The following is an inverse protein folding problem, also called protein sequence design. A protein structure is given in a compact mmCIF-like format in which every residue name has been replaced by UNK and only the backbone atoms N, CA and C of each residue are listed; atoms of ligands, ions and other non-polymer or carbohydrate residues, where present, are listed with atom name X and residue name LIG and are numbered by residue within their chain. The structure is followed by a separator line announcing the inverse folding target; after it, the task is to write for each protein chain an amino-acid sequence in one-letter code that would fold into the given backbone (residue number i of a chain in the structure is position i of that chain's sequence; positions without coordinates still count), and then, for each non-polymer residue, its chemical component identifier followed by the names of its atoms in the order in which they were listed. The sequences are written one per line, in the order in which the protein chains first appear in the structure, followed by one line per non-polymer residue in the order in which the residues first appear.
data_IF_340801920431
#
_entry.id   IF_340801920431
#
_cell.length_a   1.000
_cell.length_b   1.000
_cell.length_c   1.000
_cell.angle_alpha   90.00
_cell.angle_beta   90.00
_cell.angle_gamma   90.00
#
_symmetry.space_group_name_H-M   'P 1'
#
loop_
_entity.id
_entity.type
_entity.pdbx_description
1 polymer ?
#
# COMPACT_ATOMS: atom_id res chain seq x y z
N UNK A 1 9.37 9.52 -11.86
CA UNK A 1 8.41 9.32 -12.11
C UNK A 1 8.58 7.78 -12.60
N UNK A 2 9.37 7.11 -13.04
CA UNK A 2 9.87 5.50 -13.06
C UNK A 2 9.90 5.00 -11.93
N UNK A 3 10.25 5.44 -11.06
CA UNK A 3 10.50 4.90 -9.45
C UNK A 3 8.79 4.40 -8.83
N UNK A 4 8.72 5.68 -8.69
CA UNK A 4 7.00 5.76 -8.42
C UNK A 4 5.77 4.76 -8.69
N UNK A 5 6.09 4.90 -9.41
CA UNK A 5 5.19 3.19 -10.24
C UNK A 5 4.93 2.04 -9.72
N UNK A 6 6.42 1.43 -9.82
CA UNK A 6 7.15 0.48 -8.68
C UNK A 6 5.97 0.44 -7.23
N UNK A 7 6.63 1.58 -6.88
CA UNK A 7 6.10 1.62 -5.49
C UNK A 7 4.80 1.29 -5.11
N UNK A 8 3.99 2.00 -6.39
CA UNK A 8 2.57 2.17 -6.46
C UNK A 8 2.53 0.53 -6.46
N UNK A 9 2.36 0.29 -7.67
CA UNK A 9 2.51 -0.96 -7.87
C UNK A 9 2.62 -2.14 -7.14
N UNK A 10 3.34 -1.89 -5.78
CA UNK A 10 3.84 -2.81 -4.20
C UNK A 10 2.98 -2.45 -4.01
N UNK A 11 2.12 -0.99 -3.17
CA UNK A 11 1.26 -0.78 -2.30
C UNK A 11 -0.03 -1.59 -2.67
N UNK A 12 0.06 -1.71 -4.57
CA UNK A 12 -1.44 -2.17 -4.83
C UNK A 12 -1.26 -3.09 -4.57
N UNK A 13 -0.68 -4.26 -4.82
CA UNK A 13 -0.14 -5.62 -5.02
C UNK A 13 -0.07 -6.09 -3.82
N UNK A 14 0.51 -5.50 -2.80
CA UNK A 14 0.92 -6.12 -1.38
C UNK A 14 0.84 -5.28 -0.43
N UNK A 15 -0.25 -4.84 -0.07
CA UNK A 15 -0.58 -3.74 1.02
C UNK A 15 -0.24 -4.52 2.31
N UNK A 16 -0.81 -6.06 2.48
CA UNK A 16 -0.49 -6.59 3.38
C UNK A 16 1.05 -6.82 4.02
N UNK A 17 2.34 -6.73 3.15
CA UNK A 17 3.20 -7.25 3.75
C UNK A 17 4.11 -5.68 3.87
N UNK A 18 3.53 -4.85 3.59
CA UNK A 18 3.93 -3.28 4.31
C UNK A 18 3.18 -3.13 5.53
N UNK A 19 1.73 -3.29 5.70
CA UNK A 19 1.76 -3.33 7.25
C UNK A 19 2.01 -3.97 7.89
N UNK A 20 2.73 -5.62 7.73
CA UNK A 20 3.58 -6.33 8.54
C UNK A 20 4.51 -6.06 8.94
N UNK A 21 5.59 -5.21 8.17
CA UNK A 21 6.43 -4.82 8.28
C UNK A 21 6.57 -3.41 9.46
N UNK A 22 5.60 -2.71 8.78
CA UNK A 22 5.54 -1.85 10.06
C UNK A 22 4.52 -2.22 11.14
N UNK A 23 4.48 -3.49 11.74
CA UNK A 23 3.46 -4.19 13.07
C UNK A 23 1.93 -3.41 13.05
N UNK A 24 1.65 -2.66 11.60
CA UNK A 24 0.19 -2.15 11.90
C UNK A 24 -0.87 -3.92 11.93
N UNK A 25 -2.30 -3.65 12.35
CA UNK A 25 -3.45 -4.58 12.69
C UNK A 25 -4.17 -4.33 11.38
N UNK A 26 -4.51 -5.81 11.20
CA UNK A 26 -5.30 -6.55 10.17
C UNK A 26 -6.33 -5.69 9.84
N UNK A 27 -6.78 -5.10 10.83
CA UNK A 27 -8.23 -4.29 10.72
C UNK A 27 -8.13 -3.20 9.75
N UNK A 28 -6.75 -2.42 10.01
CA UNK A 28 -6.25 -1.21 8.93
C UNK A 28 -6.16 -1.80 7.84
N UNK A 29 -4.99 -2.66 7.23
CA UNK A 29 -5.18 -3.71 5.88
C UNK A 29 -6.43 -3.75 5.49
N UNK A 30 -7.41 -4.48 5.90
CA UNK A 30 -8.77 -4.88 5.27
C UNK A 30 -9.23 -3.75 5.01
N UNK A 31 -8.95 -2.48 5.53
CA UNK A 31 -10.42 -1.51 4.93
C UNK A 31 -9.24 -0.60 4.20
N UNK A 32 -8.05 -0.86 4.15
CA UNK A 32 -6.60 -0.04 3.01
C UNK A 32 -7.48 0.22 1.68
N UNK A 33 -7.88 1.17 1.21
CA UNK A 33 -8.61 1.00 -0.31
C UNK A 33 -7.20 2.28 -0.97
N UNK A 34 -6.27 1.39 -2.04
CA UNK A 34 -5.58 2.48 -2.30
C UNK A 34 -5.86 2.75 -3.57
N UNK A 35 -6.13 4.37 -2.70
CA UNK A 35 -6.41 5.15 -4.16
C UNK A 35 -5.46 6.57 -4.38
N UNK A 36 -5.06 5.85 -5.98
CA UNK A 36 -4.16 7.06 -6.51
C UNK A 36 -4.54 8.41 -6.92
N UNK A 37 -4.96 9.32 -5.60
CA UNK A 37 -5.49 10.49 -5.54
C UNK A 37 -4.31 11.16 -6.19
N UNK A 38 -3.65 11.40 -7.00
CA UNK A 38 -2.62 12.55 -7.38
C UNK A 38 -3.32 13.80 -7.09
N UNK A 39 -2.61 14.74 -5.95
CA UNK A 39 -3.37 15.67 -5.65
C UNK A 39 -2.13 16.88 -6.11
#
# INVERSE_FOLDING_TARGET
MKTDSIFYRMFLDFPDSFFELIAQPDVIVSNYRFTSQEV
#
